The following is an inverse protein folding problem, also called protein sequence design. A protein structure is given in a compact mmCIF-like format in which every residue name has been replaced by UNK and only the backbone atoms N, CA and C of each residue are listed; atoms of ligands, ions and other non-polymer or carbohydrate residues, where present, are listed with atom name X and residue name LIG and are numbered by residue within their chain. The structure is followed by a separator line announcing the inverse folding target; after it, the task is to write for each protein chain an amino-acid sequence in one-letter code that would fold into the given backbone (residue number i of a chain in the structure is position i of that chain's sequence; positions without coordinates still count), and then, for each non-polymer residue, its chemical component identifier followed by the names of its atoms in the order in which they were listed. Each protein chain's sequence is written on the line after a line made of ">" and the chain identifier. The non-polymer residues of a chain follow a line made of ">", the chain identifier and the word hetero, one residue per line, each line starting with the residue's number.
data_IF_007126892554
#
_entry.id   IF_007126892554
#
_cell.length_a   1.000
_cell.length_b   1.000
_cell.length_c   1.000
_cell.angle_alpha   90.00
_cell.angle_beta   90.00
_cell.angle_gamma   90.00
#
_symmetry.space_group_name_H-M   'P 1'
#
loop_
_entity.id
_entity.type
_entity.pdbx_description
1 polymer ?
#
# COMPACT_ATOMS: atom_id res chain seq x y z
N UNK A 1 -21.80 -20.42 -14.39
CA UNK A 1 -21.99 -19.08 -14.21
C UNK A 1 -22.80 -18.66 -13.01
N UNK A 2 -21.74 -18.70 -12.05
CA UNK A 2 -22.62 -17.73 -10.93
C UNK A 2 -21.84 -16.00 -11.23
N UNK A 3 -22.56 -15.30 -11.74
CA UNK A 3 -22.32 -13.79 -11.34
C UNK A 3 -22.22 -13.47 -9.97
N UNK A 4 -21.19 -13.16 -8.91
CA UNK A 4 -21.10 -12.49 -7.90
C UNK A 4 -22.07 -10.68 -8.25
N UNK A 5 -23.24 -10.20 -7.43
CA UNK A 5 -23.52 -8.48 -7.66
C UNK A 5 -22.46 -7.65 -7.41
N UNK A 6 -22.01 -6.82 -7.85
CA UNK A 6 -20.99 -6.20 -7.34
C UNK A 6 -21.90 -4.93 -6.43
N UNK A 7 -21.48 -5.34 -4.75
CA UNK A 7 -22.30 -4.31 -4.40
C UNK A 7 -21.89 -2.98 -4.05
N UNK A 8 -22.90 -2.22 -4.29
CA UNK A 8 -22.68 -0.37 -4.70
C UNK A 8 -22.00 0.04 -3.14
N UNK A 9 -20.90 -0.27 -2.48
CA UNK A 9 -20.61 0.62 -1.23
C UNK A 9 -20.23 1.97 -2.03
N UNK A 10 -20.89 2.76 -1.77
CA UNK A 10 -20.90 4.41 -1.57
C UNK A 10 -19.62 4.54 -0.48
N UNK A 11 -18.42 4.15 -0.77
CA UNK A 11 -17.50 4.95 0.82
C UNK A 11 -17.37 5.99 0.57
N UNK A 12 -17.65 6.37 1.68
CA UNK A 12 -17.38 8.03 1.90
C UNK A 12 -16.21 7.86 1.89
N UNK A 13 -15.87 8.98 1.16
CA UNK A 13 -14.02 9.33 0.87
C UNK A 13 -13.90 10.11 1.95
N UNK A 14 -13.63 9.93 3.30
CA UNK A 14 -12.86 10.39 4.56
C UNK A 14 -11.51 10.85 3.45
N UNK A 15 -10.69 12.09 2.71
CA UNK A 15 -10.30 12.36 1.86
C UNK A 15 -8.90 12.77 2.77
N UNK A 16 -8.41 11.54 3.70
CA UNK A 16 -7.31 11.63 4.60
C UNK A 16 -5.89 11.72 3.94
N UNK A 17 -5.01 12.39 3.33
CA UNK A 17 -4.19 12.54 2.13
C UNK A 17 -3.10 11.20 2.68
N UNK A 18 -3.22 10.09 2.70
CA UNK A 18 -2.06 9.12 3.16
C UNK A 18 -1.38 9.03 1.87
N UNK A 19 -0.15 9.60 2.40
CA UNK A 19 0.89 9.47 1.32
C UNK A 19 1.63 7.98 1.24
N UNK A 20 0.82 7.81 -0.52
CA UNK A 20 1.25 6.58 -0.54
C UNK A 20 2.69 6.05 -1.04
N UNK A 21 3.34 7.43 -1.21
CA UNK A 21 4.97 7.59 -1.33
C UNK A 21 5.55 5.96 0.12
N UNK A 22 5.17 6.08 1.35
CA UNK A 22 5.41 5.11 2.34
C UNK A 22 5.31 3.79 1.86
N UNK A 23 4.03 3.11 2.12
CA UNK A 23 3.51 1.34 1.51
C UNK A 23 4.25 1.11 0.05
N UNK A 24 4.28 1.82 -0.67
CA UNK A 24 4.98 1.71 -2.14
C UNK A 24 6.45 1.86 -1.68
N UNK A 25 7.43 2.19 -1.29
CA UNK A 25 8.80 2.30 -0.66
C UNK A 25 9.52 1.08 -0.18
N UNK A 26 8.20 0.94 1.46
CA UNK A 26 8.26 -0.43 2.15
C UNK A 26 8.40 -1.28 1.53
N UNK A 27 7.19 -1.24 0.39
CA UNK A 27 7.04 -2.58 -0.22
C UNK A 27 8.42 -3.08 -1.62
N UNK A 28 8.69 -2.04 -2.45
CA UNK A 28 10.03 -2.11 -3.04
C UNK A 28 11.26 -2.81 -2.25
N UNK A 29 11.38 -2.28 -1.20
CA UNK A 29 12.36 -2.08 -0.26
C UNK A 29 12.41 -3.75 0.11
N UNK A 30 11.13 -4.36 0.38
CA UNK A 30 10.99 -5.48 1.01
C UNK A 30 11.35 -6.58 0.03
N UNK A 31 10.81 -6.02 -1.03
CA UNK A 31 10.94 -6.72 -2.33
C UNK A 31 12.36 -7.23 -3.10
N UNK A 32 13.16 -5.73 -2.73
CA UNK A 32 14.82 -5.81 -2.96
C UNK A 32 15.28 -6.82 -2.06
N UNK A 33 15.25 -6.71 -1.42
CA UNK A 33 15.63 -7.77 -0.02
C UNK A 33 15.48 -9.06 0.22
N UNK A 34 13.96 -9.67 -0.90
CA UNK A 34 14.13 -11.11 -1.21
C UNK A 34 12.74 -11.15 0.04
N UNK A 35 12.04 -10.16 0.41
CA UNK A 35 10.66 -10.41 1.29
C UNK A 35 9.33 -10.29 -0.03
N UNK A 36 8.91 -11.34 -0.87
CA UNK A 36 8.58 -11.27 -1.93
C UNK A 36 6.63 -11.21 -1.42
N UNK A 37 6.52 -12.10 0.27
CA UNK A 37 4.74 -12.14 0.94
C UNK A 37 5.13 -11.12 1.74
N UNK A 38 3.59 -10.85 2.06
CA UNK A 38 3.45 -10.20 3.28
C UNK A 38 3.46 -10.71 4.63
N UNK A 39 3.91 -11.84 4.67
CA UNK A 39 3.95 -12.71 6.07
C UNK A 39 5.45 -12.04 7.33
N UNK A 40 6.07 -11.58 6.53
CA UNK A 40 7.29 -11.47 6.77
C UNK A 40 7.02 -9.66 7.69
N UNK A 41 6.06 -8.90 7.16
CA UNK A 41 5.84 -7.56 7.15
C UNK A 41 5.29 -7.27 8.40
N UNK A 42 4.68 -8.17 9.08
CA UNK A 42 4.69 -8.06 10.78
C UNK A 42 6.42 -7.77 11.86
N UNK A 43 7.48 -8.34 11.33
CA UNK A 43 8.48 -8.47 11.66
C UNK A 43 9.17 -7.11 11.38
N UNK A 44 9.01 -6.80 9.24
CA UNK A 44 9.95 -5.46 8.94
C UNK A 44 9.54 -4.38 9.17
N UNK A 45 8.34 -4.01 10.00
CA UNK A 45 7.47 -2.91 10.19
C UNK A 45 8.54 -2.15 11.46
N UNK A 46 9.35 -3.00 11.95
CA UNK A 46 9.75 -3.08 13.20
C UNK A 46 11.34 -2.40 12.99
N UNK A 47 11.56 -2.82 11.76
CA UNK A 47 13.33 -2.45 11.56
C UNK A 47 13.51 -1.28 11.03
N UNK A 48 14.53 -1.00 11.99
CA UNK A 48 14.99 0.56 11.74
C UNK A 48 15.75 0.62 10.79
N UNK A 49 16.33 0.09 9.68
CA UNK A 49 17.12 0.03 8.71
C UNK A 49 16.25 0.16 7.68
N UNK A 50 15.15 -0.72 7.57
CA UNK A 50 13.73 -0.14 6.46
C UNK A 50 13.13 1.18 7.14
N UNK A 51 13.02 1.59 8.45
CA UNK A 51 12.09 2.77 8.71
C UNK A 51 13.19 3.35 7.82
N UNK A 52 14.55 3.81 8.05
CA UNK A 52 15.26 5.00 7.74
C UNK A 52 15.38 4.97 5.81
N UNK A 53 15.31 3.73 5.49
CA UNK A 53 15.35 3.92 4.19
C UNK A 53 13.51 4.27 3.43
N UNK A 54 12.16 4.64 4.05
CA UNK A 54 11.45 4.95 3.95
C UNK A 54 11.21 6.94 4.83
N UNK A 55 12.15 7.03 5.38
CA UNK A 55 12.26 8.29 5.72
C UNK A 55 11.57 8.34 6.83
N UNK A 56 10.95 7.32 7.67
CA UNK A 56 10.10 7.37 8.79
C UNK A 56 10.30 7.07 10.30
N UNK A 57 10.16 7.65 11.67
CA UNK A 57 10.45 7.51 12.65
C UNK A 57 9.57 6.87 13.08
N UNK A 58 8.19 6.02 12.31
CA UNK A 58 7.65 5.24 13.28
C UNK A 58 7.12 4.35 12.38
N UNK A 59 6.60 2.97 13.23
CA UNK A 59 6.12 1.84 12.61
C UNK A 59 5.57 1.50 10.99
N UNK A 60 6.02 0.88 10.46
CA UNK A 60 5.50 0.98 8.84
C UNK A 60 4.24 -0.18 8.70
N UNK A 61 3.68 0.70 8.07
CA UNK A 61 2.58 -0.30 7.39
C UNK A 61 2.39 -2.02 7.70
N UNK A 62 1.87 -2.16 8.97
CA UNK A 62 1.26 -3.79 8.73
C UNK A 62 1.01 -4.60 7.50
N UNK A 63 1.22 -5.73 7.79
CA UNK A 63 0.89 -7.00 6.51
C UNK A 63 -0.88 -6.87 5.66
N UNK A 64 -1.83 -6.55 6.80
CA UNK A 64 -3.13 -6.07 6.59
C UNK A 64 -3.18 -4.77 5.81
N UNK A 65 -2.63 -3.29 6.47
CA UNK A 65 -2.26 -2.40 5.87
C UNK A 65 -2.01 -2.67 4.37
N UNK A 66 -0.92 -2.81 3.89
CA UNK A 66 -0.09 -3.10 2.86
C UNK A 66 -1.20 -4.36 1.64
N UNK A 67 -1.80 -5.05 2.14
CA UNK A 67 -2.52 -5.86 1.49
C UNK A 67 -3.54 -5.20 1.08
N UNK A 68 -4.41 -4.63 1.99
CA UNK A 68 -5.39 -3.33 1.27
C UNK A 68 -5.18 -2.20 0.56
N UNK A 69 -3.61 -1.74 0.90
CA UNK A 69 -3.22 -1.21 -0.20
C UNK A 69 -3.05 -1.50 -1.63
N UNK A 70 -2.16 -2.55 -1.92
CA UNK A 70 -2.28 -3.76 -3.09
C UNK A 70 -3.82 -3.74 -3.62
N UNK A 71 -4.35 -3.89 -3.04
CA UNK A 71 -5.82 -4.89 -3.26
C UNK A 71 -7.10 -3.60 -3.55
N UNK A 72 -6.20 -2.10 -3.57
CA UNK A 72 -6.89 -1.12 -3.89
C UNK A 72 -6.05 -0.51 -5.07
N UNK A 73 -4.97 -0.86 -5.47
CA UNK A 73 -4.40 -0.13 -6.88
C UNK A 73 -4.84 -0.39 -7.87
N UNK A 74 -5.55 0.40 -8.08
CA UNK A 74 -6.09 -0.19 -9.10
C UNK A 74 -5.78 0.89 -10.34
N UNK A 75 -5.84 0.33 -11.74
CA UNK A 75 -5.00 0.85 -12.97
C UNK A 75 -5.75 2.34 -13.42
N UNK A 76 -7.00 2.39 -13.44
CA UNK A 76 -7.88 3.70 -13.53
C UNK A 76 -7.59 4.11 -12.78
N UNK A 77 -7.36 4.35 -11.11
CA UNK A 77 -7.00 4.87 -10.13
C UNK A 77 -5.95 5.55 -10.53
N UNK A 78 -4.50 5.13 -11.14
CA UNK A 78 -2.87 5.35 -11.39
C UNK A 78 -3.23 5.85 -12.64
N UNK A 79 -3.57 5.64 -13.77
CA UNK A 79 -3.79 6.61 -14.67
C UNK A 79 -4.36 8.10 -14.40
N UNK A 80 -5.58 8.05 -13.95
CA UNK A 80 -6.30 9.35 -12.92
C UNK A 80 -5.00 10.34 -12.30
N UNK A 81 -4.31 9.61 -11.75
CA UNK A 81 -3.29 10.25 -10.69
C UNK A 81 -2.34 10.99 -11.55
N UNK A 82 -1.72 9.91 -12.35
CA UNK A 82 -0.56 10.18 -13.01
C UNK A 82 -1.26 11.79 -14.29
N UNK A 83 -2.28 11.28 -14.99
CA UNK A 83 -2.95 12.50 -15.57
C UNK A 83 -3.43 13.70 -14.79
N UNK A 84 -3.23 14.01 -13.61
CA UNK A 84 -4.06 14.76 -12.47
C UNK A 84 -2.46 15.89 -12.75
N UNK A 85 -1.19 15.07 -12.78
CA UNK A 85 -0.03 15.74 -12.62
C UNK A 85 0.89 16.36 -13.65
N UNK A 86 0.32 16.10 -14.67
CA UNK A 86 1.00 16.48 -15.94
C UNK A 86 0.14 17.62 -16.55
#
# INVERSE_FOLDING_TARGET
>A
MVGFPRVNRRVVEASCDHDLKNPLQQRLYAIALGYEDLNDHEALRQDVALQTAVERDRLLASASTLWCFENRADRGTACSRIARRC
#
